data_IF_187201890566
#
_entry.id   IF_187201890566
#
_cell.length_a   1.000
_cell.length_b   1.000
_cell.length_c   1.000
_cell.angle_alpha   90.00
_cell.angle_beta   90.00
_cell.angle_gamma   90.00
#
_symmetry.space_group_name_H-M   'P 1'
#
loop_
_entity.id
_entity.type
_entity.pdbx_description
1 polymer ?
#
# COMPACT_ATOMS: atom_id res chain seq x y z
N UNK A 1 -42.79 -5.65 -31.43
CA UNK A 1 -43.63 -4.49 -30.70
C UNK A 1 -43.97 -3.64 -32.37
N UNK A 2 -44.78 -2.62 -32.04
CA UNK A 2 -44.70 -1.52 -33.55
C UNK A 2 -43.85 -0.80 -33.50
N UNK A 3 -43.32 -0.16 -32.53
CA UNK A 3 -42.23 0.50 -32.05
C UNK A 3 -40.47 -0.48 -32.83
N UNK A 4 -39.96 -1.59 -32.19
CA UNK A 4 -39.35 -2.01 -33.03
C UNK A 4 -39.27 -2.62 -34.26
N UNK A 5 -40.56 -2.77 -34.77
CA UNK A 5 -40.64 -3.00 -36.61
C UNK A 5 -40.20 -1.58 -37.05
N UNK A 6 -40.87 -0.43 -36.70
CA UNK A 6 -40.43 1.06 -37.33
C UNK A 6 -38.77 0.92 -36.94
N UNK A 7 -38.26 0.46 -35.91
CA UNK A 7 -36.49 0.63 -35.37
C UNK A 7 -35.73 -0.20 -36.47
N UNK A 8 -36.45 -1.67 -36.45
CA UNK A 8 -35.73 -2.42 -37.69
C UNK A 8 -35.95 -2.01 -38.95
N UNK A 9 -37.12 -1.24 -39.90
CA UNK A 9 -37.22 -0.96 -40.70
C UNK A 9 -36.33 -0.01 -41.15
N UNK A 10 -36.23 0.79 -40.26
CA UNK A 10 -35.11 2.01 -40.53
C UNK A 10 -33.95 1.48 -40.25
N UNK A 11 -33.10 1.10 -39.59
CA UNK A 11 -31.81 0.08 -39.76
C UNK A 11 -31.99 -0.70 -40.66
N UNK A 12 -32.67 -1.47 -41.68
CA UNK A 12 -32.61 -2.20 -43.00
C UNK A 12 -32.54 -0.82 -43.73
N UNK A 13 -32.94 0.19 -43.65
CA UNK A 13 -32.82 1.01 -44.77
C UNK A 13 -31.75 2.29 -44.07
N UNK A 14 -30.60 1.81 -43.97
CA UNK A 14 -29.51 2.46 -43.25
C UNK A 14 -29.49 3.64 -42.56
N UNK A 15 -30.49 4.02 -42.27
CA UNK A 15 -31.14 4.97 -41.17
C UNK A 15 -31.16 4.69 -39.19
N UNK A 16 -30.98 5.47 -38.57
CA UNK A 16 -31.14 5.34 -37.60
C UNK A 16 -32.30 6.50 -37.33
N UNK A 17 -32.90 5.65 -36.02
CA UNK A 17 -34.49 6.52 -35.37
C UNK A 17 -33.99 7.20 -34.41
N UNK A 18 -34.59 8.53 -34.43
CA UNK A 18 -34.13 9.36 -33.35
C UNK A 18 -35.62 9.58 -32.61
N UNK A 19 -36.66 10.12 -33.14
CA UNK A 19 -37.16 10.09 -32.81
C UNK A 19 -38.96 8.74 -33.50
N UNK A 20 -40.30 8.73 -32.42
CA UNK A 20 -40.94 7.60 -32.64
C UNK A 20 -42.62 8.24 -32.28
N UNK A 21 -43.39 9.24 -32.87
CA UNK A 21 -44.46 9.93 -32.57
C UNK A 21 -45.60 9.36 -32.72
N UNK A 22 -46.82 10.23 -32.88
CA UNK A 22 -48.41 9.98 -33.50
C UNK A 22 -48.21 10.52 -34.55
N UNK A 23 -49.30 10.10 -35.56
CA UNK A 23 -49.03 11.00 -36.93
C UNK A 23 -50.17 11.97 -36.74
N UNK A 24 -50.68 11.63 -35.59
CA UNK A 24 -51.72 13.00 -35.54
C UNK A 24 -51.39 13.79 -35.07
N UNK A 25 -49.70 13.84 -33.97
CA UNK A 25 -48.89 15.16 -33.60
C UNK A 25 -48.14 15.52 -34.81
N UNK A 26 -47.76 15.25 -36.01
CA UNK A 26 -47.14 15.64 -37.44
C UNK A 26 -48.50 16.19 -37.84
N UNK A 27 -49.52 16.21 -38.04
CA UNK A 27 -50.47 16.88 -38.41
C UNK A 27 -50.64 18.48 -37.77
N UNK A 28 -50.86 17.92 -36.63
CA UNK A 28 -50.80 19.17 -35.73
C UNK A 28 -49.90 20.12 -35.53
N UNK A 29 -48.34 19.70 -35.59
CA UNK A 29 -47.02 19.97 -35.72
C UNK A 29 -47.09 20.85 -37.16
N UNK A 30 -47.14 20.28 -37.92
CA UNK A 30 -47.32 21.28 -39.63
C UNK A 30 -48.82 22.31 -39.78
N UNK A 31 -49.82 22.20 -38.60
CA UNK A 31 -50.47 23.01 -38.72
C UNK A 31 -50.03 24.42 -37.84
N UNK A 32 -49.43 24.33 -36.52
CA UNK A 32 -48.90 24.80 -35.68
C UNK A 32 -47.57 25.95 -36.36
N UNK A 33 -46.88 24.92 -37.67
CA UNK A 33 -45.69 25.70 -38.11
C UNK A 33 -46.06 27.18 -39.29
N UNK A 34 -47.24 27.59 -39.58
CA UNK A 34 -48.34 28.53 -40.17
C UNK A 34 -48.30 29.63 -39.29
N UNK A 35 -48.00 30.72 -40.02
CA UNK A 35 -47.87 32.40 -40.13
C UNK A 35 -48.83 32.24 -38.44
N UNK A 36 -48.83 32.71 -37.51
CA UNK A 36 -50.00 33.58 -36.31
C UNK A 36 -50.92 33.56 -36.70
N UNK A 37 -51.17 34.62 -37.90
CA UNK A 37 -52.38 34.95 -38.37
C UNK A 37 -53.00 34.47 -39.32
N UNK A 38 -52.86 33.48 -39.83
CA UNK A 38 -53.23 32.50 -40.62
C UNK A 38 -54.19 31.28 -40.26
N UNK A 39 -54.09 31.32 -38.46
CA UNK A 39 -55.14 30.54 -37.55
C UNK A 39 -56.22 31.27 -37.75
N UNK A 40 -57.33 30.39 -37.97
CA UNK A 40 -58.39 30.58 -37.33
C UNK A 40 -58.67 30.46 -35.29
N UNK A 41 -59.38 31.71 -35.02
CA UNK A 41 -59.35 30.98 -33.74
C UNK A 41 -59.29 29.66 -33.12
N UNK A 42 -60.58 29.06 -33.95
CA UNK A 42 -60.42 27.40 -33.95
C UNK A 42 -60.92 26.75 -34.98
N UNK A 43 -59.90 26.07 -35.08
CA UNK A 43 -59.97 25.46 -36.83
C UNK A 43 -60.09 23.68 -36.52
N UNK A 44 -60.82 23.04 -37.46
CA UNK A 44 -60.82 21.26 -36.90
C UNK A 44 -59.56 21.01 -38.51
N UNK A 45 -58.91 20.09 -37.78
CA UNK A 45 -57.83 19.48 -38.63
C UNK A 45 -58.41 17.99 -39.04
N UNK A 46 -58.92 17.89 -40.20
CA UNK A 46 -59.32 16.29 -40.69
C UNK A 46 -57.78 15.61 -41.52
N UNK A 47 -57.29 14.32 -41.06
CA UNK A 47 -56.07 13.97 -41.74
C UNK A 47 -57.14 12.71 -42.47
N UNK A 48 -57.01 12.27 -43.79
CA UNK A 48 -57.81 11.21 -44.25
C UNK A 48 -56.87 10.34 -44.98
N UNK A 49 -56.62 9.36 -43.83
CA UNK A 49 -55.49 8.27 -44.12
C UNK A 49 -56.06 6.99 -44.79
N UNK A 50 -55.73 5.97 -44.95
CA UNK A 50 -55.87 4.86 -45.87
C UNK A 50 -56.96 4.35 -45.17
N UNK A 51 -56.68 3.39 -44.18
CA UNK A 51 -57.29 2.52 -42.66
C UNK A 51 -57.88 3.75 -41.75
N UNK A 52 -57.39 4.34 -41.76
CA UNK A 52 -57.87 5.39 -40.46
C UNK A 52 -57.89 6.92 -40.78
N UNK A 53 -58.88 7.97 -40.44
CA UNK A 53 -58.86 9.15 -40.43
C UNK A 53 -58.44 9.99 -39.35
N UNK A 54 -57.58 11.09 -38.64
CA UNK A 54 -57.49 11.77 -37.53
C UNK A 54 -58.18 12.96 -37.84
N UNK A 55 -58.63 13.59 -36.48
CA UNK A 55 -59.69 14.50 -36.30
C UNK A 55 -58.93 15.38 -35.56
N UNK A 56 -58.35 16.18 -35.45
CA UNK A 56 -57.77 17.62 -34.45
C UNK A 56 -58.44 18.61 -34.06
N UNK A 57 -58.56 18.70 -33.37
CA UNK A 57 -59.51 20.86 -32.59
C UNK A 57 -58.19 21.72 -32.12
N UNK A 58 -57.78 23.02 -33.24
CA UNK A 58 -57.13 23.69 -32.56
C UNK A 58 -57.78 25.00 -32.53
N UNK A 59 -57.42 25.16 -31.10
CA UNK A 59 -57.62 26.12 -30.59
C UNK A 59 -56.15 27.35 -30.09
N UNK A 60 -56.61 28.57 -30.56
CA UNK A 60 -55.62 29.78 -31.01
C UNK A 60 -53.80 28.99 -30.83
N UNK A 61 -54.32 27.98 -31.84
CA UNK A 61 -52.95 26.89 -32.30
C UNK A 61 -52.46 25.60 -31.46
N UNK A 62 -52.87 25.79 -30.48
CA UNK A 62 -53.32 25.01 -29.31
C UNK A 62 -53.55 23.30 -29.77
N UNK A 63 -53.14 22.20 -29.70
CA UNK A 63 -54.53 21.12 -29.60
C UNK A 63 -55.40 20.65 -28.35
N UNK A 64 -56.73 21.33 -28.85
CA UNK A 64 -57.39 20.92 -27.71
C UNK A 64 -58.17 19.89 -27.54
N UNK A 65 -58.20 18.75 -28.51
CA UNK A 65 -59.02 17.44 -29.02
C UNK A 65 -58.53 17.06 -29.95
N UNK A 66 -58.16 15.57 -29.94
CA UNK A 66 -57.99 14.71 -30.62
C UNK A 66 -58.64 13.21 -30.85
N UNK A 67 -58.70 12.57 -31.79
CA UNK A 67 -59.61 11.41 -32.64
C UNK A 67 -59.30 10.85 -33.43
N UNK A 68 -59.15 10.06 -33.35
CA UNK A 68 -58.93 9.04 -34.72
C UNK A 68 -60.10 8.27 -35.09
N UNK A 69 -60.69 7.94 -36.14
CA UNK A 69 -61.44 7.10 -36.43
C UNK A 69 -61.65 5.98 -37.61
N UNK A 70 -62.02 4.88 -37.79
CA UNK A 70 -61.81 3.73 -38.39
C UNK A 70 -62.43 3.81 -39.45
N UNK A 71 -62.23 5.29 -40.32
CA UNK A 71 -63.08 5.04 -41.87
C UNK A 71 -61.43 5.92 -42.69
N UNK A 72 -61.33 5.41 -43.35
CA UNK A 72 -60.44 6.02 -44.09
C UNK A 72 -60.41 5.95 -45.80
N UNK A 73 -59.40 6.41 -46.43
CA UNK A 73 -59.94 6.47 -48.16
C UNK A 73 -59.79 5.01 -49.03
N UNK A 74 -59.06 3.64 -48.05
CA UNK A 74 -58.83 2.36 -48.31
C UNK A 74 -59.78 1.84 -48.80
N UNK A 75 -61.24 2.39 -47.51
CA UNK A 75 -62.70 1.49 -47.96
C UNK A 75 -63.14 2.02 -49.61
N UNK A 76 -62.94 3.24 -49.87
CA UNK A 76 -62.99 3.66 -51.23
C UNK A 76 -62.26 3.23 -52.07
N UNK A 77 -61.20 2.88 -52.02
CA UNK A 77 -60.13 2.13 -52.87
C UNK A 77 -60.23 0.63 -53.13
N UNK A 78 -60.88 -0.16 -51.87
CA UNK A 78 -61.40 -1.67 -51.85
C UNK A 78 -62.44 -2.17 -52.79
N UNK A 79 -63.48 -0.68 -52.72
CA UNK A 79 -64.33 -0.59 -53.68
C UNK A 79 -64.37 -0.25 -55.33
N UNK A 80 -63.26 0.53 -55.31
CA UNK A 80 -62.75 0.76 -56.93
C UNK A 80 -62.10 -0.93 -57.04
N UNK A 81 -61.27 -1.27 -56.36
CA UNK A 81 -60.68 -2.51 -57.12
C UNK A 81 -61.54 -3.81 -57.44
N UNK A 82 -62.73 -3.92 -55.77
CA UNK A 82 -64.03 -4.67 -56.45
C UNK A 82 -64.80 -4.90 -57.45
N UNK A 83 -64.97 -3.20 -57.88
CA UNK A 83 -65.52 -2.82 -58.73
C UNK A 83 -64.74 -2.48 -60.20
N UNK A 84 -63.97 -3.52 -61.33
CA UNK A 84 -63.14 -2.87 -62.21
C UNK A 84 -63.55 -2.01 -62.97
N UNK A 85 -62.83 -1.04 -63.44
CA UNK A 85 -63.07 0.09 -64.99
C UNK A 85 -64.12 -0.15 -65.47
N UNK A 86 -64.27 -1.36 -65.74
CA UNK A 86 -65.30 -1.84 -66.99
C UNK A 86 -66.76 -1.71 -65.92
N UNK A 87 -66.87 -1.99 -64.91
CA UNK A 87 -67.86 -2.36 -64.18
C UNK A 87 -68.50 -1.03 -63.76
N UNK A 88 -67.68 0.41 -63.54
CA UNK A 88 -68.49 1.61 -63.55
C UNK A 88 -68.78 2.48 -64.83
N UNK A 89 -68.41 1.89 -65.60
CA UNK A 89 -68.78 2.02 -67.38
C UNK A 89 -70.18 1.36 -67.90
N UNK A 90 -70.77 0.23 -66.89
CA UNK A 90 -71.55 -0.02 -67.37
C UNK A 90 -73.42 0.22 -66.28
N UNK A 91 -72.99 1.37 -65.77
CA UNK A 91 -74.39 1.69 -65.23
C UNK A 91 -74.51 1.51 -63.49
N UNK A 92 -73.01 0.83 -63.07
CA UNK A 92 -73.00 0.92 -61.46
C UNK A 92 -72.38 2.40 -61.06
N UNK A 93 -72.18 3.49 -61.68
CA UNK A 93 -71.91 4.73 -61.60
C UNK A 93 -72.69 5.44 -60.07
N UNK A 94 -74.20 5.21 -60.08
CA UNK A 94 -75.34 4.94 -58.94
C UNK A 94 -74.76 4.54 -57.91
N UNK A 95 -74.75 3.50 -57.86
CA UNK A 95 -74.12 2.35 -56.72
C UNK A 95 -72.91 2.65 -55.86
N UNK A 96 -71.59 3.28 -57.08
CA UNK A 96 -70.58 3.61 -56.48
C UNK A 96 -70.80 5.47 -55.86
N UNK A 97 -71.59 5.94 -56.41
CA UNK A 97 -71.69 7.28 -55.92
C UNK A 97 -72.52 6.96 -54.66
N UNK A 98 -73.18 6.45 -54.27
CA UNK A 98 -73.82 6.15 -53.19
C UNK A 98 -73.03 5.36 -52.05
N UNK A 99 -72.36 4.61 -52.38
CA UNK A 99 -71.07 4.30 -51.54
C UNK A 99 -70.13 5.63 -50.91
N UNK A 100 -69.49 5.92 -52.04
CA UNK A 100 -68.81 6.88 -51.42
C UNK A 100 -69.62 8.41 -50.74
N UNK A 101 -70.79 8.75 -51.20
CA UNK A 101 -71.71 9.59 -50.02
C UNK A 101 -71.80 8.60 -49.08
N UNK A 102 -71.71 7.65 -48.39
CA UNK A 102 -72.32 6.84 -47.66
C UNK A 102 -70.81 7.22 -46.21
N UNK A 103 -69.84 6.62 -47.04
CA UNK A 103 -68.40 6.88 -46.37
C UNK A 103 -68.52 8.40 -45.92
N UNK A 104 -68.30 9.49 -47.10
CA UNK A 104 -68.61 10.68 -46.68
C UNK A 104 -69.28 11.09 -45.53
N UNK A 105 -70.84 10.82 -45.60
CA UNK A 105 -71.70 11.45 -44.65
C UNK A 105 -71.36 10.41 -42.95
N UNK A 106 -70.82 9.13 -43.19
CA UNK A 106 -70.29 8.51 -41.59
C UNK A 106 -68.93 9.38 -41.25
N UNK A 107 -68.01 9.91 -42.18
CA UNK A 107 -66.98 10.88 -41.87
C UNK A 107 -67.34 12.04 -40.90
N UNK A 108 -68.37 12.61 -41.81
CA UNK A 108 -69.14 13.69 -42.00
C UNK A 108 -69.68 13.98 -40.19
N UNK A 109 -70.40 12.81 -40.25
CA UNK A 109 -71.21 12.66 -38.82
C UNK A 109 -69.96 12.26 -37.69
N UNK A 110 -69.02 11.66 -37.88
CA UNK A 110 -67.79 11.45 -36.66
C UNK A 110 -67.13 12.87 -36.35
N UNK A 111 -66.79 13.69 -37.77
CA UNK A 111 -66.56 15.07 -37.39
C UNK A 111 -67.02 15.75 -36.90
N UNK A 112 -68.61 15.68 -36.98
CA UNK A 112 -69.67 17.04 -36.76
C UNK A 112 -69.57 16.50 -34.86
N UNK A 113 -69.50 15.30 -34.63
CA UNK A 113 -69.93 14.61 -33.48
C UNK A 113 -68.48 15.28 -32.43
N UNK A 114 -67.37 15.18 -33.17
CA UNK A 114 -65.99 15.78 -32.22
C UNK A 114 -66.06 17.20 -32.14
N UNK A 115 -67.00 17.98 -33.21
CA UNK A 115 -66.88 19.57 -32.98
C UNK A 115 -68.00 19.89 -31.99
N UNK A 116 -69.22 19.03 -32.07
CA UNK A 116 -70.28 19.26 -30.88
C UNK A 116 -69.71 19.45 -29.60
N UNK A 117 -69.17 18.06 -29.67
CA UNK A 117 -68.23 17.86 -28.16
C UNK A 117 -67.30 18.90 -27.55
N UNK A 118 -66.62 19.63 -28.80
CA UNK A 118 -65.43 20.72 -28.29
C UNK A 118 -66.38 21.26 -27.80
N UNK A 119 -67.84 22.21 -28.67
CA UNK A 119 -68.11 23.68 -28.61
C UNK A 119 -68.91 23.48 -27.36
N UNK A 120 -69.23 22.61 -26.75
CA UNK A 120 -70.25 22.15 -25.70
C UNK A 120 -69.32 22.36 -24.63
N UNK A 121 -68.04 22.28 -24.51
CA UNK A 121 -67.34 22.26 -23.25
C UNK A 121 -66.33 23.52 -23.82
N UNK A 122 -65.95 23.98 -24.74
CA UNK A 122 -65.27 25.27 -24.58
C UNK A 122 -65.99 27.06 -24.82
N UNK A 123 -67.22 26.92 -25.09
CA UNK A 123 -67.77 27.91 -25.27
C UNK A 123 -67.15 28.71 -26.70
N UNK A 124 -66.48 27.92 -27.50
CA UNK A 124 -66.29 28.46 -28.58
C UNK A 124 -67.01 27.64 -29.55
N UNK A 125 -66.68 28.50 -31.16
CA UNK A 125 -66.91 27.98 -32.21
C UNK A 125 -66.11 27.47 -33.80
N UNK A 126 -66.57 26.03 -34.11
CA UNK A 126 -65.09 25.82 -35.56
C UNK A 126 -65.28 26.71 -36.48
N UNK A 127 -64.78 27.29 -36.76
CA UNK A 127 -64.98 28.29 -38.00
C UNK A 127 -64.23 27.63 -39.81
N UNK A 128 -63.66 26.87 -39.18
CA UNK A 128 -63.27 26.35 -40.75
C UNK A 128 -62.49 25.01 -40.26
N UNK A 129 -62.71 23.91 -41.86
CA UNK A 129 -62.29 22.88 -41.54
C UNK A 129 -61.06 22.88 -42.43
N UNK A 130 -59.40 22.49 -42.03
CA UNK A 130 -58.71 22.23 -42.71
C UNK A 130 -58.49 20.91 -42.96
N UNK A 131 -58.55 20.08 -44.42
CA UNK A 131 -58.21 18.58 -44.39
C UNK A 131 -56.99 18.49 -45.46
N UNK A 132 -56.48 17.12 -44.94
CA UNK A 132 -54.87 17.04 -45.23
C UNK A 132 -55.31 15.37 -45.75
N UNK A 133 -54.19 14.79 -46.00
CA UNK A 133 -54.50 13.19 -46.89
C UNK A 133 -54.52 13.36 -48.03
N UNK A 134 -54.45 11.90 -48.87
CA UNK A 134 -54.38 11.84 -50.75
C UNK A 134 -55.87 12.19 -50.39
N UNK A 135 -57.17 12.23 -49.83
CA UNK A 135 -58.30 12.40 -49.63
C UNK A 135 -58.66 13.81 -50.39
N UNK A 136 -58.31 14.54 -49.89
CA UNK A 136 -58.21 15.81 -49.34
C UNK A 136 -57.92 16.58 -50.90
N UNK A 137 -57.38 15.97 -52.24
CA UNK A 137 -57.50 16.32 -53.45
C UNK A 137 -58.60 16.11 -54.18
N UNK A 138 -59.69 15.60 -53.64
CA UNK A 138 -60.91 15.66 -54.44
C UNK A 138 -61.51 16.62 -53.82
N UNK A 139 -61.99 17.51 -55.08
CA UNK A 139 -62.96 18.82 -54.89
C UNK A 139 -64.67 18.24 -54.42
N UNK A 140 -65.35 16.70 -54.90
CA UNK A 140 -66.22 16.59 -54.88
C UNK A 140 -66.09 15.88 -53.27
N UNK A 141 -64.86 15.48 -52.21
CA UNK A 141 -65.17 14.99 -50.98
C UNK A 141 -65.45 16.38 -49.91
N UNK A 142 -64.58 17.91 -50.92
CA UNK A 142 -64.09 18.66 -50.09
C UNK A 142 -65.85 19.33 -49.73
N UNK A 143 -66.27 19.64 -51.00
CA UNK A 143 -67.91 19.50 -50.93
C UNK A 143 -68.94 19.24 -50.43
N UNK A 144 -68.54 17.52 -50.39
CA UNK A 144 -69.57 16.93 -50.07
C UNK A 144 -69.71 17.14 -48.25
N UNK A 145 -68.54 16.93 -47.55
CA UNK A 145 -68.24 17.36 -46.12
C UNK A 145 -68.46 18.97 -45.92
N UNK A 146 -68.52 20.43 -46.52
CA UNK A 146 -69.00 21.68 -46.57
C UNK A 146 -70.29 21.20 -46.38
N UNK A 147 -70.81 20.63 -47.21
CA UNK A 147 -72.67 20.91 -47.22
C UNK A 147 -73.12 19.55 -46.42
N UNK A 148 -72.27 18.79 -45.43
CA UNK A 148 -73.08 17.92 -44.76
C UNK A 148 -72.03 18.84 -43.29
N UNK A 149 -71.68 19.21 -43.08
CA UNK A 149 -71.38 19.93 -41.65
C UNK A 149 -71.55 21.73 -41.74
N UNK A 150 -72.08 22.13 -42.98
CA UNK A 150 -71.81 23.67 -42.53
C UNK A 150 -71.36 24.60 -42.84
N UNK A 151 -69.79 24.07 -42.35
CA UNK A 151 -68.64 24.71 -41.89
C UNK A 151 -67.43 24.30 -43.26
N UNK A 152 -67.08 25.46 -43.83
CA UNK A 152 -65.97 25.78 -44.66
C UNK A 152 -65.21 24.55 -44.66
N UNK A 153 -65.04 23.52 -45.68
CA UNK A 153 -63.97 22.54 -45.84
C UNK A 153 -62.46 22.89 -46.89
N UNK A 154 -61.69 22.91 -46.61
CA UNK A 154 -60.64 23.29 -47.59
C UNK A 154 -59.41 22.21 -47.33
N UNK A 155 -58.83 22.01 -48.50
CA UNK A 155 -57.60 21.31 -48.83
C UNK A 155 -56.57 21.79 -48.42
N UNK A 156 -55.13 21.47 -47.49
CA UNK A 156 -54.53 22.16 -46.70
C UNK A 156 -52.94 21.34 -47.60
N UNK A 157 -52.20 22.55 -47.97
CA UNK A 157 -50.55 22.05 -48.63
C UNK A 157 -49.43 22.55 -47.52
N UNK A 158 -49.24 21.94 -46.74
CA UNK A 158 -47.84 22.84 -45.70
C UNK A 158 -46.86 22.87 -46.26
N UNK A 159 -46.47 22.32 -47.44
CA UNK A 159 -45.57 22.42 -48.65
C UNK A 159 -45.50 24.05 -49.02
N UNK A 160 -46.55 24.80 -49.26
CA UNK A 160 -46.56 26.15 -49.81
C UNK A 160 -45.91 26.83 -49.07
N UNK A 161 -46.36 27.28 -47.37
CA UNK A 161 -45.92 27.88 -46.32
C UNK A 161 -44.38 28.42 -46.16
N UNK A 162 -43.75 27.78 -47.03
CA UNK A 162 -42.45 27.85 -46.67
C UNK A 162 -41.46 28.21 -47.64
N UNK A 163 -41.97 28.32 -48.93
CA UNK A 163 -40.96 28.95 -49.81
C UNK A 163 -40.22 27.67 -50.70
N UNK A 164 -40.29 26.95 -50.93
CA UNK A 164 -39.63 25.59 -51.48
C UNK A 164 -38.75 25.55 -52.62
N UNK A 165 -37.48 25.92 -52.19
CA UNK A 165 -36.35 26.39 -53.30
C UNK A 165 -36.29 24.40 -54.08
N UNK A 166 -36.88 24.09 -54.79
CA UNK A 166 -37.03 23.19 -55.40
C UNK A 166 -37.55 23.61 -57.00
N UNK A 167 -36.28 22.75 -57.64
CA UNK A 167 -37.01 22.48 -59.79
C UNK A 167 -38.22 22.61 -59.97
N UNK A 168 -38.77 23.11 -60.92
CA UNK A 168 -40.21 23.79 -60.85
C UNK A 168 -41.39 22.35 -61.10
N UNK A 169 -40.29 21.38 -61.86
CA UNK A 169 -40.99 20.12 -61.62
C UNK A 169 -41.23 19.29 -60.62
N UNK A 170 -40.39 19.50 -59.81
CA UNK A 170 -40.29 18.95 -58.38
C UNK A 170 -41.35 19.76 -57.49
N UNK A 171 -41.46 21.25 -57.57
CA UNK A 171 -42.71 21.76 -56.90
C UNK A 171 -43.72 21.76 -57.47
N UNK A 172 -44.12 21.64 -58.72
CA UNK A 172 -45.49 20.75 -58.97
C UNK A 172 -45.75 19.57 -58.54
N UNK A 173 -44.82 18.48 -58.41
CA UNK A 173 -45.24 17.45 -57.86
C UNK A 173 -45.61 17.41 -56.57
N UNK A 174 -44.48 17.78 -55.52
CA UNK A 174 -44.60 18.61 -53.69
C UNK A 174 -46.45 19.07 -54.03
N UNK A 175 -46.62 20.28 -54.75
CA UNK A 175 -48.00 20.82 -54.66
C UNK A 175 -48.63 19.70 -54.91
N UNK A 176 -48.79 19.16 -56.13
CA UNK A 176 -50.14 17.91 -56.26
C UNK A 176 -50.17 16.95 -55.37
N UNK A 177 -49.28 16.85 -54.58
CA UNK A 177 -49.02 15.51 -53.62
C UNK A 177 -49.25 16.30 -52.28
N UNK A 178 -49.10 17.67 -52.08
CA UNK A 178 -49.17 18.25 -50.99
C UNK A 178 -49.84 18.04 -49.49
N UNK A 179 -50.98 17.26 -49.60
CA UNK A 179 -52.11 17.52 -48.86
C UNK A 179 -51.95 16.03 -47.68
N UNK A 180 -51.23 15.21 -48.63
CA UNK A 180 -50.99 13.77 -48.12
C UNK A 180 -49.31 13.72 -47.31
N UNK A 181 -49.04 15.05 -47.77
CA UNK A 181 -47.36 15.04 -47.13
C UNK A 181 -47.30 16.02 -45.55
N UNK A 182 -48.99 16.07 -45.45
CA UNK A 182 -48.51 16.96 -44.06
C UNK A 182 -48.18 16.18 -42.92
N UNK A 183 -48.63 14.96 -42.74
CA UNK A 183 -48.01 14.27 -41.67
C UNK A 183 -46.44 14.72 -41.58
N UNK A 184 -46.00 14.27 -43.24
CA UNK A 184 -44.16 13.78 -42.77
C UNK A 184 -43.93 15.23 -42.85
N UNK A 185 -43.83 16.11 -43.35
CA UNK A 185 -43.49 17.76 -43.37
C UNK A 185 -43.71 18.22 -41.50
N UNK A 186 -44.83 18.16 -40.97
CA UNK A 186 -45.14 18.39 -39.84
C UNK A 186 -44.03 17.23 -38.85
N UNK A 187 -43.99 16.03 -38.81
CA UNK A 187 -43.06 15.33 -38.39
C UNK A 187 -41.39 16.05 -38.34
N UNK A 188 -40.93 16.36 -39.23
CA UNK A 188 -39.91 17.26 -39.99
C UNK A 188 -39.82 18.33 -39.08
N UNK A 189 -40.64 19.03 -38.73
CA UNK A 189 -40.96 20.71 -38.27
C UNK A 189 -40.90 20.27 -36.87
N UNK A 190 -41.63 19.06 -36.42
CA UNK A 190 -41.61 19.00 -34.70
C UNK A 190 -40.17 18.34 -34.45
N UNK A 191 -39.29 17.96 -35.39
CA UNK A 191 -37.96 17.58 -34.36
C UNK A 191 -37.18 19.15 -34.47
N UNK A 192 -37.52 19.81 -35.45
CA UNK A 192 -36.84 20.82 -35.81
C UNK A 192 -36.82 22.53 -35.02
N UNK A 193 -38.67 22.43 -34.73
CA UNK A 193 -38.79 23.60 -34.01
C UNK A 193 -38.86 23.53 -32.59
N UNK A 194 -38.64 24.42 -31.84
CA UNK A 194 -38.79 24.30 -30.10
C UNK A 194 -40.43 24.37 -29.82
N UNK A 195 -41.29 25.73 -30.04
CA UNK A 195 -42.26 25.65 -30.29
C UNK A 195 -43.29 24.59 -30.79
N UNK A 196 -42.98 23.14 -31.31
CA UNK A 196 -43.57 22.21 -31.98
C UNK A 196 -44.06 20.71 -30.44
N UNK A 197 -45.37 20.53 -30.64
CA UNK A 197 -45.34 19.50 -29.82
C UNK A 197 -44.51 18.00 -29.91
N UNK A 198 -43.78 17.82 -28.80
CA UNK A 198 -43.03 16.59 -28.95
C UNK A 198 -43.53 15.31 -28.02
N UNK A 199 -43.94 14.58 -28.55
CA UNK A 199 -44.07 12.89 -27.94
C UNK A 199 -43.36 11.71 -28.57
N UNK A 200 -42.27 11.61 -27.77
CA UNK A 200 -41.19 10.26 -28.29
C UNK A 200 -41.46 8.94 -27.86
N UNK A 201 -42.09 8.21 -28.09
CA UNK A 201 -42.51 6.50 -27.91
C UNK A 201 -41.12 6.06 -27.68
N UNK A 202 -40.14 6.46 -28.44
CA UNK A 202 -38.76 6.08 -27.31
C UNK A 202 -38.07 6.69 -26.32
N UNK A 203 -38.58 7.51 -25.72
CA UNK A 203 -37.98 8.04 -24.71
C UNK A 203 -37.76 7.02 -23.28
N UNK A 204 -38.13 6.29 -22.93
CA UNK A 204 -38.54 5.44 -21.99
C UNK A 204 -36.69 4.15 -22.51
N UNK A 205 -37.47 3.86 -23.84
CA UNK A 205 -36.17 2.77 -24.28
C UNK A 205 -34.57 3.62 -23.85
N UNK A 206 -34.60 4.52 -24.60
CA UNK A 206 -33.51 5.50 -24.85
C UNK A 206 -32.81 5.31 -23.20
N UNK A 207 -33.72 6.50 -22.59
CA UNK A 207 -33.49 6.52 -21.20
C UNK A 207 -33.07 4.91 -20.56
N UNK A 208 -33.87 3.70 -20.74
CA UNK A 208 -33.28 2.64 -20.24
C UNK A 208 -31.80 2.39 -21.14
N UNK A 209 -31.70 2.29 -21.86
CA UNK A 209 -30.38 2.17 -22.29
C UNK A 209 -29.08 2.80 -22.48
N UNK A 210 -29.13 4.25 -22.11
CA UNK A 210 -28.34 5.39 -20.95
C UNK A 210 -28.31 5.04 -19.56
N UNK A 211 -29.18 4.75 -18.86
CA UNK A 211 -29.24 4.01 -17.94
C UNK A 211 -28.01 2.39 -18.09
N UNK A 212 -28.49 1.93 -18.38
CA UNK A 212 -27.76 0.54 -18.71
C UNK A 212 -26.04 0.76 -18.65
N UNK A 213 -25.87 2.06 -19.58
CA UNK A 213 -24.12 2.46 -20.24
C UNK A 213 -24.14 2.75 -18.58
N UNK A 214 -24.62 3.31 -18.04
CA UNK A 214 -24.15 4.21 -16.77
C UNK A 214 -24.58 3.11 -15.84
N UNK A 215 -24.29 1.69 -15.83
CA UNK A 215 -24.47 0.70 -14.91
C UNK A 215 -23.54 1.06 -13.57
N UNK A 216 -23.75 1.73 -12.43
CA UNK A 216 -22.98 1.87 -11.08
C UNK A 216 -22.36 0.96 -10.86
N UNK A 217 -22.94 -0.61 -10.99
CA UNK A 217 -21.95 -1.36 -10.45
C UNK A 217 -20.98 -2.40 -10.98
N UNK A 218 -20.93 -1.83 -12.52
CA UNK A 218 -19.85 -1.74 -13.61
C UNK A 218 -18.69 -1.19 -13.09
N UNK A 219 -18.95 0.00 -12.93
CA UNK A 219 -17.97 0.87 -11.91
C UNK A 219 -17.40 0.75 -11.11
N UNK A 220 -18.75 0.28 -9.75
CA UNK A 220 -18.04 -0.08 -8.23
C UNK A 220 -17.36 -1.25 -8.11
N UNK A 221 -17.91 -2.51 -9.35
CA UNK A 221 -16.68 -3.38 -8.88
C UNK A 221 -15.45 -3.61 -9.78
N UNK A 222 -15.11 -2.49 -10.75
CA UNK A 222 -14.06 -2.03 -11.37
C UNK A 222 -12.56 -1.14 -10.44
N UNK A 223 -13.42 0.07 -9.62
CA UNK A 223 -13.24 0.68 -8.49
C UNK A 223 -12.67 -0.35 -7.52
N UNK A 224 -13.90 -1.21 -6.63
CA UNK A 224 -13.03 -2.10 -5.61
C UNK A 224 -11.81 -3.26 -6.32
N UNK A 225 -12.10 -3.49 -7.67
CA UNK A 225 -10.36 -4.46 -7.94
C UNK A 225 -9.05 -3.79 -7.94
N UNK A 226 -9.63 -2.18 -8.58
CA UNK A 226 -8.44 -1.48 -8.41
C UNK A 226 -7.69 -1.02 -7.08
N UNK A 227 -8.54 -0.88 -6.33
CA UNK A 227 -8.76 -0.83 -4.86
C UNK A 227 -7.68 -1.98 -4.21
N UNK A 228 -8.50 -3.16 -4.34
CA UNK A 228 -7.53 -4.43 -3.87
C UNK A 228 -6.02 -4.88 -4.30
N UNK A 229 -6.17 -4.20 -5.29
CA UNK A 229 -4.91 -4.68 -6.51
C UNK A 229 -3.78 -3.77 -5.62
N UNK A 230 -4.00 -2.13 -5.53
CA UNK A 230 -3.29 -1.40 -4.84
C UNK A 230 -3.11 -1.65 -3.63
N UNK A 231 -3.40 -1.80 -2.72
CA UNK A 231 -3.83 -2.75 -1.27
C UNK A 231 -2.14 -3.86 -1.64
N UNK A 232 -2.33 -5.00 -2.49
CA UNK A 232 -1.70 -5.85 -2.87
C UNK A 232 -0.44 -5.73 -3.16
N UNK A 233 -0.05 -4.50 -3.99
CA UNK A 233 1.10 -3.84 -4.82
C UNK A 233 2.16 -2.72 -2.97
N UNK A 234 0.65 -2.56 -2.46
CA UNK A 234 1.40 -1.67 -0.86
C UNK A 234 1.78 -2.89 -0.12
N UNK A 235 1.28 -4.00 -0.04
CA UNK A 235 1.82 -4.99 0.91
C UNK A 235 3.05 -5.53 -0.11
N UNK A 236 3.20 -6.00 -1.18
CA UNK A 236 4.44 -6.28 -1.78
C UNK A 236 5.53 -5.60 -1.57
N UNK A 237 5.59 -4.20 -1.96
CA UNK A 237 6.31 -2.58 -1.37
C UNK A 237 6.81 -3.01 -0.18
N UNK A 238 6.13 -3.05 1.03
CA UNK A 238 6.20 -3.06 2.44
C UNK A 238 7.41 -4.45 2.60
N UNK A 239 6.61 -5.37 2.12
CA UNK A 239 7.44 -6.81 2.32
C UNK A 239 9.03 -6.81 1.57
N UNK A 240 9.14 -5.86 0.43
CA UNK A 240 10.72 -5.50 0.19
C UNK A 240 11.42 -4.76 0.94
N UNK A 241 10.78 -4.03 1.57
CA UNK A 241 11.56 -2.90 2.01
C UNK A 241 11.97 -3.64 3.56
N UNK A 242 10.77 -4.47 4.20
CA UNK A 242 11.10 -5.27 5.31
C UNK A 242 12.16 -6.16 4.74
N UNK A 243 12.04 -6.85 4.12
CA UNK A 243 13.55 -8.13 3.14
C UNK A 243 14.75 -7.01 3.12
N UNK A 244 14.65 -6.00 2.79
CA UNK A 244 16.18 -5.16 2.95
C UNK A 244 16.74 -5.38 4.25
N UNK A 245 15.50 -4.26 5.02
CA UNK A 245 16.09 -4.80 6.30
C UNK A 245 16.67 -5.06 7.09
N UNK A 246 15.99 -6.58 7.09
CA UNK A 246 16.13 -7.98 7.71
C UNK A 246 17.71 -8.43 7.25
N UNK A 247 18.17 -7.80 5.71
CA UNK A 247 19.61 -8.66 5.55
C UNK A 247 20.95 -7.38 6.25
N UNK A 248 20.24 -6.78 6.44
CA UNK A 248 21.44 -5.50 7.45
C UNK A 248 21.46 -6.69 8.60
N UNK A 249 20.23 -6.49 9.41
CA UNK A 249 20.32 -6.96 10.76
C UNK A 249 20.92 -8.38 10.69
N UNK A 250 20.90 -9.36 10.08
CA UNK A 250 21.67 -10.40 9.84
C UNK A 250 23.03 -10.21 9.75
N UNK A 251 23.59 -9.27 8.75
CA UNK A 251 24.82 -8.98 8.86
C UNK A 251 25.82 -9.16 10.21
N UNK A 252 24.58 -7.60 11.08
CA UNK A 252 25.54 -7.40 12.23
C UNK A 252 25.14 -8.34 13.25
N UNK A 253 23.71 -9.43 12.90
CA UNK A 253 24.18 -10.52 14.25
C UNK A 253 25.52 -11.49 13.95
N UNK A 254 26.01 -11.79 12.60
CA UNK A 254 27.17 -12.19 12.52
C UNK A 254 28.25 -11.60 12.38
N UNK A 255 28.51 -10.96 12.26
CA UNK A 255 29.57 -9.87 13.11
C UNK A 255 29.81 -9.90 14.69
N UNK A 256 28.61 -9.27 15.09
CA UNK A 256 28.68 -10.04 16.75
C UNK A 256 28.84 -10.76 17.17
N UNK A 257 28.33 -11.61 16.23
CA UNK A 257 29.18 -13.22 16.81
C UNK A 257 30.28 -13.03 16.73
N UNK A 258 31.33 -13.20 15.31
CA UNK A 258 32.58 -13.30 15.27
C UNK A 258 33.27 -12.49 16.55
N UNK A 259 32.49 -11.25 16.28
CA UNK A 259 33.70 -10.41 17.46
C UNK A 259 33.32 -10.89 18.87
N UNK A 260 32.39 -11.84 19.46
CA UNK A 260 32.46 -12.46 20.30
C UNK A 260 32.86 -13.69 20.27
N UNK A 261 33.15 -14.24 19.22
CA UNK A 261 33.98 -15.48 19.07
C UNK A 261 35.66 -15.24 19.21
N UNK A 262 35.88 -13.93 19.05
CA UNK A 262 37.31 -13.30 18.53
C UNK A 262 37.41 -13.20 20.19
N UNK A 263 36.66 -12.54 20.75
CA UNK A 263 37.02 -12.20 22.47
C UNK A 263 37.16 -13.08 23.70
N UNK A 264 36.19 -13.91 23.55
CA UNK A 264 36.53 -15.74 24.04
C UNK A 264 37.90 -15.82 23.96
N UNK A 265 38.40 -16.30 22.90
CA UNK A 265 39.37 -16.66 22.40
C UNK A 265 40.64 -16.11 22.86
N UNK A 266 40.61 -14.63 22.71
CA UNK A 266 41.11 -13.91 23.77
C UNK A 266 41.54 -13.59 25.15
N UNK A 267 40.55 -13.94 25.76
CA UNK A 267 40.09 -14.30 26.99
C UNK A 267 40.67 -15.74 27.57
N UNK A 268 40.43 -16.66 26.53
CA UNK A 268 41.26 -17.74 26.93
C UNK A 268 42.38 -17.79 26.59
N UNK A 269 43.36 -17.16 25.87
CA UNK A 269 44.63 -16.99 25.40
C UNK A 269 45.47 -16.17 27.15
N UNK A 270 44.88 -15.20 27.62
CA UNK A 270 45.01 -14.42 28.85
C UNK A 270 44.74 -15.47 29.78
N UNK A 271 44.29 -16.40 30.15
CA UNK A 271 44.05 -17.05 30.63
C UNK A 271 44.85 -17.91 31.04
N UNK A 272 45.40 -18.50 30.19
CA UNK A 272 46.71 -19.46 29.78
C UNK A 272 48.02 -18.60 30.09
N UNK A 273 47.86 -17.88 29.82
CA UNK A 273 49.46 -16.60 30.00
C UNK A 273 49.24 -16.25 31.46
N UNK A 274 48.27 -16.61 32.40
CA UNK A 274 48.58 -16.04 33.74
C UNK A 274 48.87 -17.62 34.21
N UNK A 275 48.07 -18.45 33.83
CA UNK A 275 48.61 -19.84 34.67
C UNK A 275 50.14 -20.59 34.15
N UNK A 276 50.38 -20.21 32.74
CA UNK A 276 52.02 -20.25 32.29
C UNK A 276 53.05 -19.30 33.39
N UNK A 277 52.63 -18.19 33.55
CA UNK A 277 53.71 -17.01 34.84
C UNK A 277 53.36 -17.61 35.88
N UNK A 278 53.00 -18.36 36.50
CA UNK A 278 52.18 -18.68 38.17
C UNK A 278 53.21 -20.19 38.22
N UNK A 279 53.01 -21.05 37.00
CA UNK A 279 54.04 -22.16 36.79
C UNK A 279 55.42 -21.68 36.74
N UNK A 280 55.70 -21.00 35.97
CA UNK A 280 56.96 -20.24 35.84
C UNK A 280 57.52 -19.75 37.43
N UNK A 281 56.98 -18.93 38.04
CA UNK A 281 56.88 -18.39 39.31
C UNK A 281 57.65 -19.61 40.53
N UNK A 282 57.05 -20.59 40.26
CA UNK A 282 56.70 -21.77 41.40
C UNK A 282 57.93 -22.15 41.02
N UNK A 283 58.28 -22.76 39.69
CA UNK A 283 59.47 -23.66 39.28
C UNK A 283 60.78 -22.88 39.75
N UNK A 284 60.76 -21.61 39.13
CA UNK A 284 61.85 -20.77 39.54
C UNK A 284 61.87 -20.66 41.18
N UNK A 285 60.85 -20.61 41.91
CA UNK A 285 61.43 -21.23 43.77
C UNK A 285 61.72 -22.18 43.80
N UNK A 286 61.06 -23.38 42.94
CA UNK A 286 61.68 -24.49 43.43
C UNK A 286 63.49 -24.34 43.17
N UNK A 287 63.72 -24.23 41.91
CA UNK A 287 64.99 -24.10 41.21
C UNK A 287 65.90 -23.12 42.05
N UNK A 288 65.31 -22.35 43.15
CA UNK A 288 65.86 -21.23 43.73
C UNK A 288 66.40 -22.08 45.12
N UNK A 289 65.15 -22.34 45.61
CA UNK A 289 65.53 -23.32 47.10
C UNK A 289 66.59 -24.25 46.75
N UNK A 290 66.63 -25.44 45.72
CA UNK A 290 67.60 -26.27 45.11
C UNK A 290 69.21 -25.83 45.15
N UNK A 291 69.18 -24.78 44.45
CA UNK A 291 70.53 -23.71 44.17
C UNK A 291 71.07 -23.40 45.52
N UNK A 292 70.24 -22.65 46.47
CA UNK A 292 70.54 -22.13 47.52
C UNK A 292 70.75 -23.13 48.89
N UNK A 293 70.03 -24.24 49.19
CA UNK A 293 70.46 -25.13 49.95
C UNK A 293 71.92 -26.25 49.82
N UNK A 294 71.85 -26.50 48.51
CA UNK A 294 72.69 -27.42 47.96
C UNK A 294 74.18 -27.46 48.58
N UNK A 295 74.50 -26.06 48.02
CA UNK A 295 76.07 -26.21 48.77
C UNK A 295 76.25 -26.06 50.06
N UNK A 296 75.20 -25.25 50.77
CA UNK A 296 75.46 -25.27 52.20
C UNK A 296 75.13 -26.56 52.67
N UNK A 297 74.28 -27.59 52.62
CA UNK A 297 74.31 -29.16 52.87
C UNK A 297 75.09 -29.87 52.67
N UNK A 298 76.17 -29.72 51.65
CA UNK A 298 77.11 -30.22 51.16
C UNK A 298 78.62 -30.01 52.18
N UNK A 299 78.25 -28.41 52.67
CA UNK A 299 79.54 -27.80 53.33
C UNK A 299 79.35 -28.73 55.27
N UNK A 300 78.07 -28.54 55.19
CA UNK A 300 77.65 -29.08 56.88
C UNK A 300 78.16 -30.09 56.75
N UNK A 301 77.87 -31.75 55.72
CA UNK A 301 77.76 -32.39 56.11
C UNK A 301 79.98 -32.73 57.12
N UNK A 302 80.58 -31.69 55.72
CA UNK A 302 82.09 -31.83 56.67
C UNK A 302 82.43 -31.24 57.55
N UNK A 303 81.79 -30.23 58.52
CA UNK A 303 81.89 -29.85 59.55
C UNK A 303 80.99 -30.57 60.93
N UNK A 304 80.55 -31.79 60.56
CA UNK A 304 80.29 -32.67 62.10
C UNK A 304 81.15 -32.98 62.94
N UNK A 305 80.61 -32.51 64.30
CA UNK A 305 81.54 -32.93 65.63
C UNK A 305 81.16 -33.88 66.16
N UNK A 306 81.59 -34.93 66.52
CA UNK A 306 81.21 -36.43 67.44
C UNK A 306 80.15 -35.41 68.93
N UNK A 307 79.18 -36.86 68.50
CA UNK A 307 78.26 -36.36 69.81
C UNK A 307 77.65 -35.04 69.46
N UNK A 308 77.21 -34.19 68.13
CA UNK A 308 76.34 -33.52 68.16
C UNK A 308 74.91 -34.14 66.63
N UNK A 309 74.39 -33.76 66.58
CA UNK A 309 72.60 -33.53 66.18
C UNK A 309 72.33 -32.58 65.72
N UNK A 310 72.17 -32.19 64.41
CA UNK A 310 71.50 -31.32 63.82
C UNK A 310 70.15 -31.71 63.34
N UNK A 311 68.54 -30.95 63.33
CA UNK A 311 67.54 -31.20 63.22
C UNK A 311 66.47 -30.14 62.51
N UNK A 312 66.67 -28.86 62.61
CA UNK A 312 66.16 -27.83 61.96
C UNK A 312 67.63 -27.07 60.88
N UNK A 313 67.15 -26.69 60.32
CA UNK A 313 68.14 -26.08 59.12
C UNK A 313 67.51 -24.98 58.12
N UNK A 314 67.43 -23.77 58.70
CA UNK A 314 66.77 -22.59 57.82
C UNK A 314 67.66 -21.48 57.51
N UNK A 315 67.63 -21.50 56.03
CA UNK A 315 68.21 -20.40 55.20
C UNK A 315 66.75 -19.00 54.94
N UNK A 316 67.30 -18.30 55.88
CA UNK A 316 66.49 -16.91 56.01
C UNK A 316 66.98 -15.80 54.81
N UNK A 317 66.41 -15.11 54.38
CA UNK A 317 67.08 -14.97 53.03
C UNK A 317 66.01 -13.28 53.14
N UNK A 318 66.64 -11.75 53.68
CA UNK A 318 65.67 -10.75 53.69
C UNK A 318 66.25 -10.10 53.23
N UNK A 319 65.72 -8.95 52.16
CA UNK A 319 66.27 -8.08 51.00
C UNK A 319 65.89 -6.92 51.81
N UNK A 320 66.61 -5.66 52.34
CA UNK A 320 66.23 -4.36 52.74
C UNK A 320 66.13 -3.55 51.86
N UNK A 321 65.85 -3.04 50.93
CA UNK A 321 65.26 -1.48 50.27
C UNK A 321 65.98 -0.41 50.99
N UNK A 322 66.86 0.44 50.95
CA UNK A 322 67.56 1.81 51.30
C UNK A 322 67.25 2.89 49.70
N UNK A 323 65.73 3.86 49.98
CA UNK A 323 65.82 3.99 48.87
C UNK A 323 66.78 5.13 48.75
N UNK A 324 67.76 5.96 49.07
CA UNK A 324 68.91 6.66 49.13
C UNK A 324 68.59 8.16 49.36
N UNK A 325 69.12 8.76 49.28
CA UNK A 325 68.73 10.18 49.30
C UNK A 325 69.54 11.11 48.14
N UNK A 326 68.70 11.74 47.97
CA UNK A 326 68.62 12.73 46.54
C UNK A 326 69.29 14.02 47.40
N UNK A 327 70.44 14.38 46.33
CA UNK A 327 71.46 15.32 46.91
C UNK A 327 70.25 16.83 46.23
N UNK A 328 70.11 17.60 47.78
CA UNK A 328 69.95 18.60 48.15
C UNK A 328 70.88 19.56 48.01
N UNK A 329 70.43 20.92 47.15
CA UNK A 329 71.07 22.22 46.69
C UNK A 329 70.66 23.42 47.52
N UNK A 330 71.35 23.79 48.28
CA UNK A 330 70.79 25.50 48.57
C UNK A 330 71.47 26.27 47.73
N UNK A 331 70.86 27.47 47.61
CA UNK A 331 72.02 28.43 46.65
C UNK A 331 73.30 28.30 45.95
N UNK A 332 73.27 26.99 45.34
CA UNK A 332 74.43 26.55 44.25
C UNK A 332 75.50 25.96 45.32
N UNK A 333 75.56 25.49 46.24
CA UNK A 333 76.30 24.62 47.38
C UNK A 333 75.51 23.21 47.60
N UNK A 334 76.28 22.54 47.54
CA UNK A 334 75.28 21.07 48.03
C UNK A 334 75.32 20.82 49.20
N UNK A 335 74.11 20.86 50.19
CA UNK A 335 74.41 20.98 51.38
C UNK A 335 74.19 19.63 52.11
N UNK A 336 73.64 18.75 51.60
CA UNK A 336 73.13 16.87 51.40
C UNK A 336 74.35 16.46 50.12
N UNK A 337 75.18 15.23 49.77
CA UNK A 337 75.88 14.72 49.34
C UNK A 337 74.49 13.62 48.89
N UNK A 338 74.67 13.13 47.44
CA UNK A 338 73.65 12.40 47.17
C UNK A 338 74.11 10.90 47.29
N UNK A 339 73.46 9.85 47.80
CA UNK A 339 73.90 8.35 48.10
C UNK A 339 72.33 7.65 47.23
N UNK A 340 73.05 7.13 46.39
CA UNK A 340 72.15 6.30 45.82
C UNK A 340 71.44 5.39 46.33
N UNK A 341 69.90 4.62 46.10
CA UNK A 341 69.56 3.60 46.83
C UNK A 341 70.17 2.30 46.33
N UNK A 342 70.48 1.70 47.53
CA UNK A 342 70.95 0.36 47.72
C UNK A 342 69.85 -0.75 48.02
N UNK A 343 69.66 -1.59 47.26
CA UNK A 343 69.21 -3.43 48.22
C UNK A 343 70.31 -4.00 48.44
N UNK A 344 70.52 -3.90 49.74
CA UNK A 344 71.07 -4.95 50.33
C UNK A 344 69.89 -6.31 50.86
N UNK A 345 70.62 -7.53 50.29
CA UNK A 345 70.74 -8.41 50.54
C UNK A 345 71.39 -9.39 51.65
N UNK A 346 70.50 -9.50 52.68
CA UNK A 346 70.96 -10.47 54.31
C UNK A 346 70.45 -11.98 53.92
N UNK A 347 71.67 -12.79 53.86
CA UNK A 347 71.45 -14.49 54.16
C UNK A 347 71.95 -14.78 55.45
N UNK A 348 71.17 -15.46 56.16
CA UNK A 348 71.63 -16.46 57.71
C UNK A 348 71.33 -17.38 57.09
N UNK A 349 71.90 -18.59 57.95
CA UNK A 349 71.76 -19.55 58.20
C UNK A 349 71.39 -20.10 59.49
N UNK A 350 70.26 -20.02 59.86
CA UNK A 350 69.96 -20.93 61.14
C UNK A 350 70.55 -22.92 60.92
N UNK A 351 71.03 -22.68 61.93
CA UNK A 351 71.36 -24.04 62.66
C UNK A 351 71.11 -24.65 63.97
N UNK A 352 69.61 -25.67 63.81
CA UNK A 352 69.60 -25.70 65.52
C UNK A 352 69.89 -27.41 65.36
N UNK A 353 70.25 -27.79 66.49
CA UNK A 353 71.20 -29.40 67.13
C UNK A 353 70.73 -29.07 69.15
N UNK A 354 71.35 -30.61 69.00
CA UNK A 354 71.14 -31.38 70.07
C UNK A 354 72.71 -31.95 70.14
N UNK A 355 73.22 -31.17 71.37
CA UNK A 355 74.66 -31.35 71.94
C UNK A 355 74.62 -32.52 73.02
N UNK A 356 75.01 -34.00 73.05
CA UNK A 356 75.54 -34.76 73.48
C UNK A 356 76.76 -34.76 74.57
N UNK A 357 77.86 -33.74 73.99
CA UNK A 357 79.01 -34.18 74.39
C UNK A 357 79.43 -32.59 75.23
N UNK A 358 80.21 -32.50 75.69
CA UNK A 358 80.70 -30.92 76.95
C UNK A 358 80.15 -30.07 76.26
N UNK A 359 79.89 -28.89 77.02
CA UNK A 359 79.67 -27.54 76.06
C UNK A 359 80.56 -27.44 75.70
N UNK A 360 82.21 -27.38 75.70
CA UNK A 360 83.13 -27.16 74.64
C UNK A 360 83.41 -27.55 73.59
N UNK A 361 82.08 -28.62 73.18
CA UNK A 361 81.90 -29.04 72.36
C UNK A 361 81.63 -28.28 70.85
N UNK A 362 80.79 -27.13 71.60
CA UNK A 362 79.89 -26.75 71.02
C UNK A 362 80.52 -25.23 70.39
N UNK A 363 81.75 -24.62 70.92
CA UNK A 363 82.77 -23.67 70.56
C UNK A 363 83.68 -24.69 69.30
N UNK A 364 84.17 -26.07 69.85
CA UNK A 364 84.90 -27.08 68.41
C UNK A 364 84.43 -26.65 67.61
N UNK A 365 82.56 -26.82 67.33
CA UNK A 365 81.71 -27.13 66.52
C UNK A 365 81.37 -25.59 65.31
N UNK A 366 81.47 -24.19 66.25
CA UNK A 366 81.98 -22.92 65.97
C UNK A 366 82.80 -23.14 65.13
N UNK A 367 84.05 -23.38 66.00
CA UNK A 367 85.34 -23.25 64.36
C UNK A 367 85.01 -24.17 63.60
N UNK A 368 84.69 -25.08 63.93
CA UNK A 368 84.62 -25.73 62.48
C UNK A 368 84.27 -25.48 61.58
N UNK A 369 83.18 -25.18 61.52
CA UNK A 369 81.99 -24.45 60.59
C UNK A 369 82.81 -23.31 60.25
N UNK A 370 83.09 -21.93 60.79
CA UNK A 370 83.97 -20.89 60.76
C UNK A 370 84.73 -21.21 59.95
N UNK A 371 85.71 -22.55 60.14
CA UNK A 371 86.85 -22.79 59.41
C UNK A 371 87.24 -23.74 57.86
N UNK A 372 85.73 -23.93 57.76
CA UNK A 372 85.24 -24.53 56.58
C UNK A 372 85.77 -23.93 55.25
N UNK A 373 86.24 -24.47 54.31
CA UNK A 373 86.44 -23.40 52.76
C UNK A 373 85.32 -22.41 52.46
N UNK A 374 84.06 -23.46 52.33
CA UNK A 374 82.75 -22.20 52.18
C UNK A 374 82.48 -21.65 52.91
N UNK A 375 82.09 -21.61 54.24
CA UNK A 375 81.71 -21.10 54.90
C UNK A 375 83.02 -19.88 55.34
N UNK A 376 83.99 -20.38 54.92
CA UNK A 376 85.10 -18.93 55.35
C UNK A 376 84.83 -18.03 54.05
N UNK A 377 84.63 -18.36 53.22
CA UNK A 377 84.37 -17.67 51.94
C UNK A 377 83.09 -16.90 51.50
N UNK A 378 81.87 -17.17 52.50
CA UNK A 378 80.77 -16.65 52.24
C UNK A 378 80.29 -15.80 53.41
N UNK A 379 81.17 -16.44 54.82
CA UNK A 379 80.60 -16.00 55.93
C UNK A 379 80.94 -14.52 56.02
N UNK A 380 80.23 -13.22 56.83
CA UNK A 380 81.14 -12.13 57.20
C UNK A 380 82.27 -12.37 58.03
N UNK A 381 83.28 -11.10 58.27
CA UNK A 381 84.35 -11.29 58.55
C UNK A 381 84.89 -11.11 60.12
N UNK A 382 83.31 -10.50 60.53
CA UNK A 382 83.37 -10.62 61.82
C UNK A 382 82.18 -11.35 62.89
N UNK A 383 82.44 -12.22 63.69
CA UNK A 383 81.42 -12.64 64.44
C UNK A 383 80.95 -13.73 63.53
N UNK A 384 81.25 -14.79 62.27
CA UNK A 384 80.78 -15.46 61.39
C UNK A 384 79.40 -16.34 61.88
N UNK A 385 79.83 -16.93 63.05
CA UNK A 385 78.98 -17.92 63.63
C UNK A 385 78.63 -17.09 64.95
N UNK A 386 77.75 -17.14 65.15
CA UNK A 386 76.81 -16.54 66.09
C UNK A 386 75.90 -17.57 67.24
N UNK A 387 76.58 -18.06 68.13
CA UNK A 387 75.81 -18.86 69.35
C UNK A 387 74.67 -18.26 70.29
N UNK A 388 73.12 -18.60 69.60
CA UNK A 388 72.39 -17.33 70.08
C UNK A 388 71.37 -18.05 71.08
N UNK A 389 71.31 -19.73 71.14
CA UNK A 389 70.35 -20.16 72.40
C UNK A 389 71.35 -20.90 72.82
N UNK A 390 71.37 -21.43 74.17
CA UNK A 390 71.88 -22.45 74.83
C UNK A 390 71.18 -22.81 76.16
N UNK A 391 69.81 -23.82 75.94
CA UNK A 391 69.16 -23.85 77.00
C UNK A 391 69.56 -24.57 78.21
N UNK A 392 69.20 -24.91 79.23
CA UNK A 392 69.86 -26.23 80.07
C UNK A 392 69.81 -27.09 80.07
N UNK A 393 70.61 -28.33 80.02
CA UNK A 393 70.91 -29.49 79.81
C UNK A 393 68.94 -30.35 80.18
N UNK A 394 68.62 -31.16 79.12
CA UNK A 394 67.44 -31.75 79.16
C UNK A 394 67.24 -33.33 78.84
N UNK A 395 67.43 -34.42 79.55
CA UNK A 395 67.04 -35.75 79.21
C UNK A 395 66.66 -36.24 77.66
N UNK A 396 66.99 -36.56 77.26
CA UNK A 396 66.08 -37.19 76.05
C UNK A 396 65.18 -37.83 76.18
N UNK A 397 64.07 -37.84 75.24
CA UNK A 397 62.26 -38.09 75.75
C UNK A 397 62.94 -39.77 74.76
N UNK A 398 63.51 -39.75 73.82
CA UNK A 398 63.68 -41.45 73.30
C UNK A 398 65.16 -42.13 74.35
N UNK A 399 65.84 -41.56 74.71
CA UNK A 399 67.02 -42.04 75.55
C UNK A 399 66.79 -41.46 77.07
N UNK A 400 66.39 -42.21 77.64
CA UNK A 400 66.14 -41.53 79.19
C UNK A 400 68.03 -41.64 79.77
N UNK A 401 68.79 -42.35 79.26
CA UNK A 401 70.06 -42.56 79.98
C UNK A 401 71.01 -41.12 79.78
N UNK A 402 70.83 -40.60 78.48
CA UNK A 402 71.43 -39.15 77.71
C UNK A 402 70.87 -37.94 78.15
N UNK A 403 71.35 -37.55 78.46
CA UNK A 403 71.59 -35.72 78.47
C UNK A 403 72.16 -35.01 77.40
N UNK A 404 71.04 -34.41 76.86
CA UNK A 404 71.43 -33.36 75.50
C UNK A 404 71.02 -31.96 75.98
N UNK A 405 71.45 -30.94 74.88
CA UNK A 405 71.86 -29.83 75.24
C UNK A 405 71.01 -29.40 74.16
N UNK A 406 70.17 -27.99 74.20
CA UNK A 406 69.92 -27.79 72.35
C UNK A 406 70.52 -26.56 71.80
N UNK A 407 71.08 -26.49 70.75
CA UNK A 407 71.71 -24.88 70.85
C UNK A 407 70.86 -24.51 69.46
N UNK A 408 70.90 -23.18 69.36
CA UNK A 408 70.70 -22.35 67.87
C UNK A 408 72.23 -21.41 67.41
N UNK A 409 72.86 -22.04 66.55
CA UNK A 409 73.89 -21.41 66.10
C UNK A 409 73.32 -20.41 64.43
N UNK A 410 73.51 -19.37 64.44
CA UNK A 410 73.53 -18.71 63.52
C UNK A 410 74.64 -18.19 62.34
N UNK A 411 74.50 -18.53 61.11
CA UNK A 411 75.47 -18.32 60.28
C UNK A 411 75.45 -17.07 59.40
N UNK A 412 75.89 -15.96 59.45
CA UNK A 412 75.63 -14.49 58.94
C UNK A 412 76.17 -14.79 57.89
N UNK A 413 75.85 -14.76 56.40
CA UNK A 413 76.63 -14.26 55.59
C UNK A 413 77.14 -12.93 54.93
N UNK A 414 77.98 -12.80 54.56
CA UNK A 414 78.36 -11.51 54.03
C UNK A 414 76.97 -10.45 53.10
N UNK A 415 76.90 -9.52 53.72
CA UNK A 415 75.71 -8.91 53.06
C UNK A 415 76.10 -8.21 51.47
N UNK A 416 75.50 -9.04 50.72
CA UNK A 416 74.96 -8.65 48.86
C UNK A 416 74.21 -7.29 48.81
N UNK A 417 75.09 -6.36 48.23
CA UNK A 417 74.51 -4.73 48.54
C UNK A 417 74.73 -5.05 46.46
N UNK A 418 73.46 -4.36 46.18
CA UNK A 418 73.01 -4.20 44.82
C UNK A 418 73.04 -2.49 44.85
N UNK A 419 74.14 -1.80 44.26
CA UNK A 419 73.21 -0.11 43.81
C UNK A 419 72.24 -0.12 43.21
N UNK A 420 71.45 0.32 43.20
CA UNK A 420 69.97 0.72 42.50
C UNK A 420 70.73 1.52 41.34
N UNK A 421 71.03 1.48 39.96
CA UNK A 421 71.12 2.07 38.94
C UNK A 421 70.32 3.16 38.48
#
# INVERSE_FOLDING_TARGET
GLVENFQEAAKNAGLMVDNITLSQIGVVNAARALPSDSHAEVAALLDIGSNHSSIGILMNGELALTRTVTLGAGKLADFFGKTGTADLKAGKMEDFQAKVHGLISALARELGASIDFFETQSEAKVTEIIVSGGAARSQFILQSLEAALEIPCESWTPAKCRGLELPERKKNEVEYEGPQLAVAIGLGLGSLQPDSVRINLLAEEQEAVEMRRRDPVRRARLASAGALLLMLLWAAFLGLELQRGRGEVKQYETELRELQKNSSRAIGIARLAADLRHTLTTLKQQAANRLFFAPVLSALQYTTVPNVQFHDLKIEQSVISDPGVKAEVQNGVTVTPERPGSTTEKTRLVVQGKNFGDPKTIDRLVETISGHPYFKQYLRATDPVLLKDLPRRQVDPTDPNKAFQLFTIECIYSDRVYKNE
#
